data_IF_771862411643
#
_entry.id   IF_771862411643
#
_cell.length_a   1.000
_cell.length_b   1.000
_cell.length_c   1.000
_cell.angle_alpha   90.00
_cell.angle_beta   90.00
_cell.angle_gamma   90.00
#
_symmetry.space_group_name_H-M   'P 1'
#
loop_
_entity.id
_entity.type
_entity.pdbx_description
1 polymer ?
#
# COMPACT_ATOMS: atom_id res chain seq x y z
N UNK A 1 -11.05 21.55 -4.45
CA UNK A 1 -11.17 20.11 -5.47
C UNK A 1 -10.01 19.61 -5.37
N UNK A 2 -10.03 18.22 -5.36
CA UNK A 2 -8.98 17.65 -5.06
C UNK A 2 -8.23 16.62 -6.19
N UNK A 3 -6.88 16.66 -6.06
CA UNK A 3 -6.52 16.44 -7.74
C UNK A 3 -6.62 14.93 -7.65
N UNK A 4 -6.98 14.40 -9.13
CA UNK A 4 -6.70 13.28 -9.34
C UNK A 4 -5.60 12.24 -9.32
N UNK A 5 -5.45 11.36 -9.13
CA UNK A 5 -3.90 10.61 -9.22
C UNK A 5 -4.07 9.21 -9.96
N UNK A 6 -3.26 8.99 -10.88
CA UNK A 6 -3.01 7.10 -11.46
C UNK A 6 -2.02 6.53 -10.25
N UNK A 7 -2.71 5.54 -10.06
CA UNK A 7 -1.58 4.61 -9.35
C UNK A 7 -0.45 4.43 -9.85
N UNK A 8 0.09 4.92 -10.76
CA UNK A 8 0.90 4.53 -11.39
C UNK A 8 2.01 5.52 -11.51
N UNK A 9 1.60 7.15 -10.89
CA UNK A 9 2.28 8.16 -10.90
C UNK A 9 2.63 8.52 -9.01
N UNK A 10 2.04 7.35 -8.57
CA UNK A 10 1.73 7.28 -6.82
C UNK A 10 2.83 6.64 -5.73
N UNK A 11 2.73 5.55 -6.79
CA UNK A 11 4.05 4.37 -6.36
C UNK A 11 5.23 4.10 -7.15
N UNK A 12 6.19 3.77 -6.84
CA UNK A 12 7.61 3.37 -7.11
C UNK A 12 7.16 2.50 -8.01
N UNK A 13 6.49 1.23 -7.65
CA UNK A 13 6.36 0.17 -8.32
C UNK A 13 6.12 0.24 -9.94
N UNK A 14 6.44 -0.61 -10.80
CA UNK A 14 5.87 -0.41 -12.06
C UNK A 14 5.46 -2.25 -12.44
N UNK A 15 4.91 -1.77 -13.55
CA UNK A 15 4.01 -3.14 -13.98
C UNK A 15 5.31 -4.61 -14.26
N UNK A 16 5.24 -5.99 -13.71
CA UNK A 16 4.16 -6.09 -13.39
C UNK A 16 4.00 -6.61 -11.55
N UNK A 17 5.03 -5.56 -10.95
CA UNK A 17 4.92 -5.39 -9.64
C UNK A 17 4.05 -4.22 -8.91
N UNK A 18 3.32 -3.59 -9.73
CA UNK A 18 2.00 -2.22 -9.71
C UNK A 18 0.73 -3.24 -9.53
N UNK A 19 0.53 -3.53 -8.09
CA UNK A 19 -0.38 -4.69 -7.79
C UNK A 19 -1.51 -3.96 -7.73
N UNK A 20 -1.80 -2.56 -7.50
CA UNK A 20 -3.35 -2.18 -7.13
C UNK A 20 -3.94 -0.95 -8.65
N UNK A 21 -5.14 -1.21 -9.00
CA UNK A 21 -5.77 -0.89 -9.91
C UNK A 21 -6.08 0.67 -10.01
N UNK A 22 -6.33 1.18 -8.82
CA UNK A 22 -6.59 2.90 -8.77
C UNK A 22 -6.46 3.00 -7.25
N UNK A 23 -6.55 4.49 -7.32
CA UNK A 23 -6.24 5.62 -5.84
C UNK A 23 -8.12 5.76 -6.09
N UNK A 24 -9.14 5.34 -4.90
CA UNK A 24 -9.90 5.66 -4.61
C UNK A 24 -10.45 7.11 -4.07
N UNK A 25 -9.65 7.03 -2.75
CA UNK A 25 -9.92 8.63 -2.12
C UNK A 25 -8.30 8.79 -1.45
N UNK A 26 -8.88 10.09 -0.94
CA UNK A 26 -7.22 10.27 -0.43
C UNK A 26 -7.57 11.36 0.81
N UNK A 27 -6.36 11.75 1.71
CA UNK A 27 -6.70 12.96 2.93
C UNK A 27 -5.64 12.96 3.46
N UNK A 28 -5.54 14.12 4.37
CA UNK A 28 -4.19 14.81 5.00
C UNK A 28 -3.21 12.81 5.65
N UNK A 29 -4.18 12.47 6.07
CA UNK A 29 -4.04 11.41 6.88
C UNK A 29 -3.75 9.39 6.11
N UNK A 30 -4.79 10.08 5.60
CA UNK A 30 -5.72 8.61 5.46
C UNK A 30 -5.36 8.54 3.33
N UNK A 31 -5.46 7.01 2.43
CA UNK A 31 -6.05 7.12 0.91
C UNK A 31 -6.48 5.50 1.03
N UNK A 32 -7.14 5.42 0.37
CA UNK A 32 -8.21 4.53 0.02
C UNK A 32 -7.81 4.02 -1.27
N UNK A 33 -7.10 2.63 -1.91
CA UNK A 33 -7.35 1.89 -2.77
C UNK A 33 -7.86 1.12 -3.55
N UNK A 34 -7.75 0.39 -4.76
CA UNK A 34 -8.79 -0.73 -5.15
C UNK A 34 -8.07 -1.74 -6.02
N UNK A 35 -8.26 -2.53 -6.11
CA UNK A 35 -8.04 -3.86 -7.19
C UNK A 35 -9.02 -4.66 -6.84
N UNK A 36 -9.29 -5.37 -8.49
CA UNK A 36 -9.74 -6.97 -8.83
C UNK A 36 -8.87 -7.84 -8.79
N UNK A 37 -9.21 -8.83 -8.53
CA UNK A 37 -8.66 -10.09 -8.76
C UNK A 37 -8.62 -10.74 -10.27
N UNK A 38 -7.60 -11.02 -10.86
CA UNK A 38 -8.15 -11.12 -12.05
C UNK A 38 -6.99 -12.57 -12.74
N UNK A 39 -7.60 -12.93 -13.69
CA UNK A 39 -6.53 -14.53 -13.84
C UNK A 39 -4.83 -14.02 -14.15
N UNK A 40 -4.96 -12.91 -14.61
CA UNK A 40 -2.87 -12.15 -14.18
C UNK A 40 -2.42 -11.29 -13.71
N UNK A 41 -3.53 -11.41 -12.22
CA UNK A 41 -2.94 -11.08 -11.39
C UNK A 41 -1.59 -11.69 -10.96
N UNK A 42 -0.76 -10.78 -10.19
CA UNK A 42 0.08 -11.09 -9.84
C UNK A 42 -0.08 -12.51 -8.96
N UNK A 43 0.84 -13.38 -8.44
CA UNK A 43 0.54 -14.29 -7.50
C UNK A 43 -1.14 -15.34 -7.67
N UNK A 44 -1.34 -15.32 -8.89
CA UNK A 44 -2.89 -15.69 -9.13
C UNK A 44 -2.80 -17.52 -9.37
N UNK A 45 -3.16 -17.99 -8.56
CA UNK A 45 -3.12 -19.58 -8.71
C UNK A 45 -4.52 -20.25 -8.45
N UNK A 46 -4.63 -21.27 -8.70
CA UNK A 46 -6.20 -22.23 -8.91
C UNK A 46 -6.75 -21.54 -8.45
N UNK A 47 -7.21 -21.51 -6.56
CA UNK A 47 -7.51 -20.78 -5.81
C UNK A 47 -7.97 -19.63 -5.65
N UNK A 48 -7.04 -18.62 -6.37
CA UNK A 48 -7.33 -17.20 -6.90
C UNK A 48 -5.60 -16.60 -5.91
N UNK A 49 -5.57 -15.41 -5.58
CA UNK A 49 -4.67 -14.61 -5.23
C UNK A 49 -4.19 -15.36 -3.74
N UNK A 50 -2.95 -15.63 -3.10
CA UNK A 50 -2.94 -15.99 -1.26
C UNK A 50 -2.92 -14.92 -0.75
N UNK A 51 -3.94 -14.95 0.19
CA UNK A 51 -4.42 -14.00 1.32
C UNK A 51 -2.87 -12.89 1.69
N UNK A 52 -1.83 -13.84 2.04
CA UNK A 52 -0.74 -13.14 2.81
C UNK A 52 -0.22 -12.01 1.53
N UNK A 53 -0.89 -12.13 0.53
CA UNK A 53 -0.26 -10.80 -0.68
C UNK A 53 -1.07 -9.60 -0.33
N UNK A 54 -2.10 -9.70 0.59
CA UNK A 54 -2.34 -8.32 0.79
C UNK A 54 -1.81 -7.66 1.89
N UNK A 55 -0.75 -7.97 2.64
CA UNK A 55 0.15 -7.37 2.79
C UNK A 55 1.39 -6.78 1.98
N UNK A 56 1.21 -6.99 0.97
CA UNK A 56 1.95 -6.31 -0.07
C UNK A 56 1.25 -5.18 -0.96
N UNK A 57 -0.53 -5.62 -1.10
CA UNK A 57 -1.48 -4.55 -1.54
C UNK A 57 -1.54 -3.10 0.00
N UNK A 58 -1.20 -3.79 1.40
CA UNK A 58 -1.05 -2.85 2.12
C UNK A 58 -0.21 -1.68 2.28
N UNK A 59 1.28 -2.41 2.06
CA UNK A 59 2.62 -1.64 1.40
C UNK A 59 2.37 -1.20 0.10
N UNK A 60 1.59 -1.27 -0.63
CA UNK A 60 1.53 -0.76 -1.91
C UNK A 60 1.07 0.81 -2.00
N UNK A 61 -0.54 0.51 -1.21
CA UNK A 61 -1.22 1.30 -0.21
C UNK A 61 -0.50 2.61 0.53
N UNK A 62 0.08 2.16 1.15
CA UNK A 62 1.42 3.36 1.67
C UNK A 62 1.93 4.10 1.12
N UNK A 63 2.73 3.48 0.20
CA UNK A 63 3.67 4.24 -1.07
C UNK A 63 2.80 4.96 -1.87
N UNK A 64 1.57 4.39 -2.31
CA UNK A 64 0.75 5.29 -2.90
C UNK A 64 0.34 6.58 -1.95
N UNK A 65 -0.17 6.89 -0.97
CA UNK A 65 -0.75 7.68 -0.09
C UNK A 65 1.00 8.68 0.44
N UNK A 66 2.10 8.32 0.52
CA UNK A 66 3.30 8.71 0.49
C UNK A 66 3.70 9.60 -1.09
N UNK A 67 3.23 8.99 -1.92
CA UNK A 67 3.55 9.34 -3.71
C UNK A 67 2.56 10.99 -3.78
N UNK A 68 0.82 10.48 -3.23
CA UNK A 68 0.17 11.43 -3.81
C UNK A 68 0.49 12.60 -2.88
N UNK A 69 1.04 12.87 -1.45
CA UNK A 69 2.23 14.18 -0.75
C UNK A 69 2.97 14.23 -1.05
N UNK A 70 3.87 13.24 -1.84
CA UNK A 70 5.25 13.95 -3.00
C UNK A 70 4.49 14.98 -4.06
N UNK A 71 3.99 14.33 -4.43
CA UNK A 71 3.40 15.36 -5.99
C UNK A 71 2.63 16.18 -5.59
N UNK A 72 1.61 16.49 -4.25
CA UNK A 72 0.89 17.51 -3.73
C UNK A 72 2.46 18.90 -3.72
N UNK A 73 3.24 18.42 -3.15
CA UNK A 73 4.64 19.44 -2.94
C UNK A 73 5.56 19.20 -3.86
N UNK A 74 5.17 18.92 -5.27
CA UNK A 74 6.33 18.98 -6.14
C UNK A 74 7.59 18.36 -6.15
N UNK A 75 7.14 17.18 -5.00
CA UNK A 75 8.54 16.76 -5.14
C UNK A 75 8.32 14.95 -5.47
N UNK A 76 9.71 14.22 -5.48
CA UNK A 76 9.27 12.99 -6.78
C UNK A 76 9.22 11.93 -5.25
N UNK A 77 8.39 10.96 -5.96
CA UNK A 77 8.08 9.73 -5.03
C UNK A 77 8.71 8.93 -4.74
N UNK A 78 9.02 8.81 -3.06
CA UNK A 78 10.15 8.07 -2.68
C UNK A 78 9.54 6.50 -2.37
N UNK A 79 10.61 5.85 -1.95
CA UNK A 79 10.70 4.30 -1.78
C UNK A 79 10.69 4.53 -0.28
N UNK A 80 9.35 3.67 0.20
CA UNK A 80 9.40 3.32 1.60
C UNK A 80 9.68 1.53 1.98
N UNK A 81 10.20 1.67 2.67
CA UNK A 81 10.60 0.30 3.65
C UNK A 81 9.76 -0.36 4.73
N UNK A 82 9.39 -1.45 4.33
CA UNK A 82 8.48 -2.31 5.56
C UNK A 82 9.34 -2.66 6.57
N UNK A 83 8.91 -2.27 7.83
CA UNK A 83 9.86 -2.42 9.05
C UNK A 83 9.29 -3.43 9.97
N UNK A 84 8.05 -3.11 10.04
CA UNK A 84 7.04 -4.79 10.87
C UNK A 84 5.89 -4.44 10.31
N UNK A 85 5.47 -5.52 10.84
CA UNK A 85 3.69 -5.72 10.52
C UNK A 85 3.02 -6.46 11.71
N UNK A 86 1.95 -6.15 12.48
CA UNK A 86 1.37 -6.80 13.78
C UNK A 86 -0.21 -6.96 13.21
N UNK A 87 -0.81 -8.15 13.44
CA UNK A 87 -1.98 -8.63 13.59
C UNK A 87 -2.37 -9.10 12.15
N UNK A 88 -1.91 -9.15 11.37
CA UNK A 88 -1.98 -9.62 9.85
C UNK A 88 -2.54 -11.21 9.88
N UNK A 89 -4.21 -11.31 10.25
CA UNK A 89 -4.75 -12.31 10.00
C UNK A 89 -5.86 -12.59 9.03
N UNK A 90 -5.75 -13.32 8.62
CA UNK A 90 -7.39 -13.47 7.14
C UNK A 90 -8.16 -14.56 7.79
N UNK A 91 -9.58 -14.09 6.88
CA UNK A 91 -10.67 -14.87 7.26
C UNK A 91 -10.72 -16.10 5.99
N UNK A 92 -10.28 -15.91 4.96
CA UNK A 92 -10.26 -16.61 3.87
C UNK A 92 -8.61 -16.62 3.75
N UNK A 93 -8.54 -18.15 2.94
CA UNK A 93 -6.64 -18.73 2.41
C UNK A 93 -6.68 -17.82 1.09
N UNK A 94 -7.39 -16.94 0.34
CA UNK A 94 -7.03 -16.76 -1.05
C UNK A 94 -8.44 -15.60 -1.31
N UNK A 95 -7.91 -14.96 -2.42
CA UNK A 95 -9.04 -13.63 -2.54
C UNK A 95 -9.13 -14.27 -3.74
N UNK A 96 -10.87 -14.46 -4.30
CA UNK A 96 -10.91 -15.42 -5.62
C UNK A 96 -10.96 -14.51 -6.16
N UNK A 97 -10.85 -15.14 -7.39
CA UNK A 97 -11.09 -14.14 -9.15
C UNK A 97 -12.43 -13.47 -9.23
N UNK A 98 -12.31 -12.21 -9.41
CA UNK A 98 -13.35 -11.17 -9.89
C UNK A 98 -13.61 -10.48 -8.20
N UNK A 99 -13.34 -10.83 -7.40
CA UNK A 99 -13.47 -10.00 -5.91
C UNK A 99 -12.47 -8.52 -6.44
N UNK A 100 -13.29 -7.73 -5.64
CA UNK A 100 -12.60 -6.27 -5.51
C UNK A 100 -12.30 -6.12 -4.36
N UNK A 101 -11.16 -5.71 -3.88
CA UNK A 101 -10.57 -5.61 -2.75
C UNK A 101 -10.14 -4.07 -2.62
N UNK A 102 -10.69 -3.47 -1.72
CA UNK A 102 -10.38 -1.86 -0.90
C UNK A 102 -9.70 -2.21 0.29
N UNK A 103 -8.44 -1.12 -0.53
CA UNK A 103 -7.17 -1.01 0.47
C UNK A 103 -7.37 0.30 1.55
N UNK A 104 -7.32 0.13 2.56
CA UNK A 104 -7.26 1.47 3.25
C UNK A 104 -6.31 1.87 4.42
N UNK A 105 -5.58 3.03 4.30
CA UNK A 105 -4.09 3.08 4.93
C UNK A 105 -4.45 4.20 5.87
N UNK A 106 -4.42 4.73 7.01
CA UNK A 106 -4.48 5.52 7.91
C UNK A 106 -3.34 6.10 8.92
N UNK A 107 -2.70 6.94 8.26
CA UNK A 107 -0.88 7.36 9.40
C UNK A 107 -1.78 7.44 10.70
N UNK A 108 -1.10 7.12 11.69
CA UNK A 108 -1.23 7.06 12.86
C UNK A 108 -0.14 7.64 13.87
N UNK A 109 0.94 7.64 13.36
CA UNK A 109 2.39 7.94 14.20
C UNK A 109 2.73 8.62 12.97
N UNK A 110 3.51 10.24 13.18
CA UNK A 110 4.26 10.35 12.10
C UNK A 110 5.49 10.59 12.91
N UNK A 111 7.09 10.22 12.68
CA UNK A 111 8.02 10.75 13.35
C UNK A 111 8.96 11.33 12.89
N UNK A 112 9.75 12.21 13.37
CA UNK A 112 10.75 13.13 12.31
C UNK A 112 11.83 12.13 11.65
N UNK A 113 11.70 11.37 12.20
CA UNK A 113 13.34 10.24 11.90
C UNK A 113 12.97 9.35 10.77
N UNK A 114 11.31 9.73 10.10
CA UNK A 114 11.09 9.19 8.91
C UNK A 114 10.29 7.75 9.29
N UNK A 115 10.31 7.11 10.73
CA UNK A 115 9.27 6.17 11.13
C UNK A 115 8.31 6.26 11.18
N UNK A 116 6.62 6.27 10.35
CA UNK A 116 6.05 6.03 10.49
C UNK A 116 4.95 4.71 10.57
N UNK A 117 3.57 4.96 11.47
CA UNK A 117 2.95 3.74 11.58
C UNK A 117 1.62 3.89 10.70
N UNK A 118 1.05 2.96 10.49
CA UNK A 118 0.17 2.88 9.89
C UNK A 118 -0.95 1.62 10.42
N UNK A 119 -2.55 2.12 10.60
CA UNK A 119 -3.57 0.90 10.52
C UNK A 119 -3.92 1.11 8.76
N UNK A 120 -3.96 -0.37 8.56
CA UNK A 120 -4.02 -0.48 7.45
C UNK A 120 -5.43 -1.50 7.59
N UNK A 121 -6.40 -1.83 6.37
CA UNK A 121 -7.41 -3.08 5.88
C UNK A 121 -7.27 -3.55 4.87
N UNK A 122 -7.45 -4.21 4.57
CA UNK A 122 -8.47 -5.16 3.13
C UNK A 122 -9.34 -5.81 3.42
N UNK A 123 -10.40 -4.64 2.40
CA UNK A 123 -11.83 -5.26 2.82
C UNK A 123 -12.33 -6.27 1.54
N UNK A 124 -13.25 -6.66 1.85
CA UNK A 124 -13.93 -7.86 0.40
C UNK A 124 -15.46 -7.81 0.89
N UNK A 125 -16.46 -8.18 0.05
CA UNK A 125 -17.79 -8.37 1.23
C UNK A 125 -18.18 -8.15 2.35
N UNK A 126 -18.11 -9.43 2.66
CA UNK A 126 -18.29 -9.09 4.60
C UNK A 126 -16.93 -9.52 5.20
N UNK A 127 -15.89 -9.37 4.63
CA UNK A 127 -14.63 -9.92 5.13
C UNK A 127 -13.49 -8.48 5.39
N UNK A 128 -12.88 -8.64 6.08
CA UNK A 128 -11.77 -7.36 6.35
C UNK A 128 -10.74 -8.27 7.29
N UNK A 129 -9.47 -7.90 6.13
CA UNK A 129 -7.96 -8.12 7.16
C UNK A 129 -7.83 -6.56 7.94
N UNK A 130 -7.04 -6.50 9.36
CA UNK A 130 -6.69 -5.49 9.79
C UNK A 130 -5.42 -5.56 10.01
N UNK A 131 -4.54 -4.81 9.82
CA UNK A 131 -3.05 -4.47 10.38
C UNK A 131 -2.27 -3.68 10.54
N UNK A 132 -1.38 -3.75 11.85
CA UNK A 132 -0.87 -2.13 11.92
C UNK A 132 0.74 -2.52 11.26
N UNK A 133 1.08 -1.52 10.50
CA UNK A 133 2.36 -1.51 9.68
C UNK A 133 3.59 -0.40 9.71
N UNK A 134 4.57 -0.60 10.34
CA UNK A 134 5.71 0.25 10.48
C UNK A 134 6.42 0.09 9.25
N UNK A 135 6.78 1.53 8.59
CA UNK A 135 7.37 1.82 7.17
C UNK A 135 7.98 3.09 7.30
N UNK A 136 9.14 2.74 7.00
CA UNK A 136 10.70 3.73 7.18
C UNK A 136 10.26 4.40 5.60
N UNK A 137 10.35 6.29 5.80
CA UNK A 137 9.96 6.72 4.56
C UNK A 137 10.99 7.68 4.87
N UNK A 138 12.47 6.99 4.39
CA UNK A 138 13.78 8.71 4.67
C UNK A 138 13.43 9.49 3.73
N UNK A 139 14.16 10.98 3.90
CA UNK A 139 14.44 12.11 3.08
C UNK A 139 15.07 11.79 1.60
N UNK A 140 16.18 11.00 1.94
CA UNK A 140 17.21 10.68 1.15
C UNK A 140 17.83 8.81 1.26
N UNK A 141 16.99 8.45 0.32
CA UNK A 141 17.10 7.10 0.50
C UNK A 141 18.66 6.45 -0.25
N UNK A 142 19.62 7.10 -0.81
CA UNK A 142 20.96 6.85 -0.97
C UNK A 142 21.61 7.17 0.38
N UNK A 143 21.61 8.20 0.71
CA UNK A 143 22.30 8.71 2.39
C UNK A 143 21.66 7.34 3.21
N UNK A 144 20.60 6.45 3.03
CA UNK A 144 20.31 5.63 3.95
C UNK A 144 20.75 4.51 3.49
N UNK A 145 20.73 4.28 2.46
CA UNK A 145 21.65 3.06 1.81
C UNK A 145 22.82 3.09 2.60
N UNK A 146 23.57 4.55 2.02
CA UNK A 146 24.83 4.35 2.59
C UNK A 146 25.37 4.23 3.80
N UNK A 147 24.01 4.77 5.17
CA UNK A 147 24.49 4.71 6.98
C UNK A 147 23.96 2.99 6.97
N UNK A 148 23.69 2.54 6.05
CA UNK A 148 23.40 0.91 6.79
C UNK A 148 24.61 0.24 6.92
N UNK A 149 26.03 0.65 6.15
CA UNK A 149 27.38 -0.44 6.06
C UNK A 149 27.43 -0.61 7.42
#
# INVERSE_FOLDING_TARGET
MKEDFRILDVVPHQPPMSLLDAVESYSDNTLVSSLTIKEDSLFYEELGVPAWVGLEYMGQTIAAYAGVKARKEGKPVKIGFLVSCRRYESPESHFKLGTKLTISVEKVIDNPSGLNVFNCSVAWGDFIIRANLSVYLPDNVEEFLEGEV
#
